data_IF_540414617592
#
_entry.id   IF_540414617592
#
_cell.length_a   1.000
_cell.length_b   1.000
_cell.length_c   1.000
_cell.angle_alpha   90.00
_cell.angle_beta   90.00
_cell.angle_gamma   90.00
#
_symmetry.space_group_name_H-M   'P 1'
#
loop_
_entity.id
_entity.type
_entity.pdbx_description
1 polymer ?
#
# COMPACT_ATOMS: atom_id res chain seq x y z
N UNK A 1 50.42 18.50 -18.23
CA UNK A 1 50.34 17.38 -19.45
C UNK A 1 49.18 17.57 -19.56
N UNK A 2 49.07 17.93 -21.04
CA UNK A 2 47.69 18.23 -21.78
C UNK A 2 46.57 16.65 -22.24
N UNK A 3 45.62 16.83 -22.00
CA UNK A 3 44.99 15.40 -22.24
C UNK A 3 44.73 15.42 -24.02
N UNK A 4 45.17 14.31 -24.08
CA UNK A 4 44.62 14.00 -25.88
C UNK A 4 42.83 14.11 -26.44
N UNK A 5 42.60 15.00 -27.58
CA UNK A 5 41.35 14.58 -27.99
C UNK A 5 40.80 13.33 -27.59
N UNK A 6 41.38 12.47 -28.31
CA UNK A 6 40.98 11.03 -27.87
C UNK A 6 40.63 10.93 -26.18
N UNK A 7 41.71 11.26 -25.39
CA UNK A 7 40.90 10.92 -23.90
C UNK A 7 39.92 12.14 -23.36
N UNK A 8 39.71 13.18 -23.93
CA UNK A 8 38.57 14.33 -23.81
C UNK A 8 37.66 13.33 -24.35
N UNK A 9 37.73 12.88 -25.26
CA UNK A 9 36.20 11.99 -26.37
C UNK A 9 35.76 10.94 -25.46
N UNK A 10 36.88 10.00 -24.66
CA UNK A 10 36.57 8.85 -23.56
C UNK A 10 35.78 9.30 -22.62
N UNK A 11 36.50 10.50 -21.87
CA UNK A 11 35.86 10.61 -20.79
C UNK A 11 34.55 11.42 -20.86
N UNK A 12 34.28 12.07 -21.98
CA UNK A 12 32.66 12.41 -22.54
C UNK A 12 31.93 11.70 -22.58
N UNK A 13 32.25 10.25 -23.33
CA UNK A 13 31.44 9.08 -23.23
C UNK A 13 31.26 8.46 -22.32
N UNK A 14 32.54 8.53 -21.48
CA UNK A 14 31.80 7.37 -20.00
C UNK A 14 31.16 8.45 -19.13
N UNK A 15 31.51 9.99 -19.03
CA UNK A 15 30.60 10.23 -18.33
C UNK A 15 29.29 10.57 -19.14
N UNK A 16 28.61 10.54 -20.10
CA UNK A 16 27.57 10.42 -20.59
C UNK A 16 26.67 9.18 -20.64
N UNK A 17 27.25 8.16 -20.43
CA UNK A 17 26.99 6.84 -20.40
C UNK A 17 26.73 6.40 -18.43
N UNK A 18 27.24 7.24 -18.01
CA UNK A 18 27.03 7.04 -16.08
C UNK A 18 25.86 7.62 -16.06
N UNK A 19 25.54 9.22 -16.71
CA UNK A 19 24.50 9.92 -16.28
C UNK A 19 23.25 8.91 -17.20
N UNK A 20 23.12 8.28 -18.20
CA UNK A 20 21.98 7.96 -18.48
C UNK A 20 21.67 6.36 -17.54
N UNK A 21 22.66 6.09 -17.16
CA UNK A 21 22.68 5.15 -16.17
C UNK A 21 21.84 5.83 -14.96
N UNK A 22 22.12 6.83 -14.78
CA UNK A 22 21.33 7.07 -13.08
C UNK A 22 20.48 7.83 -13.37
N UNK A 23 20.01 7.94 -15.39
CA UNK A 23 18.63 8.65 -15.07
C UNK A 23 17.56 7.67 -15.66
N UNK A 24 18.18 6.42 -15.87
CA UNK A 24 17.39 5.16 -15.97
C UNK A 24 16.47 4.56 -14.81
N UNK A 25 17.32 4.88 -13.26
CA UNK A 25 16.53 4.55 -12.63
C UNK A 25 15.71 5.27 -11.41
N UNK A 26 14.93 6.42 -12.21
CA UNK A 26 14.19 7.22 -11.47
C UNK A 26 12.91 6.95 -12.19
N UNK A 27 12.09 6.77 -11.32
CA UNK A 27 10.66 6.11 -11.23
C UNK A 27 10.15 4.58 -11.73
N UNK A 28 10.10 3.54 -10.57
CA UNK A 28 9.38 3.02 -10.61
C UNK A 28 8.39 2.84 -9.16
N UNK A 29 7.49 4.04 -9.25
CA UNK A 29 6.91 4.15 -8.32
C UNK A 29 5.68 4.27 -8.97
N UNK A 30 4.95 3.31 -9.05
CA UNK A 30 3.56 3.96 -9.91
C UNK A 30 2.19 3.25 -9.39
N UNK A 31 1.27 4.21 -9.67
CA UNK A 31 0.18 3.83 -8.78
C UNK A 31 -0.13 2.02 -9.26
N UNK A 32 -0.87 1.30 -8.36
CA UNK A 32 -0.52 -0.09 -8.59
C UNK A 32 -0.70 -0.92 -7.19
N UNK A 33 -1.04 -2.21 -7.47
CA UNK A 33 -1.00 -2.95 -6.09
C UNK A 33 0.06 -3.35 -5.57
N UNK A 34 0.49 -3.36 -4.88
CA UNK A 34 1.85 -3.55 -4.11
C UNK A 34 1.74 -5.39 -4.18
N UNK A 35 3.16 -5.56 -5.16
CA UNK A 35 3.78 -7.18 -5.26
C UNK A 35 3.67 -7.79 -3.61
N UNK A 36 3.48 -9.26 -3.97
CA UNK A 36 4.07 -10.05 -2.82
C UNK A 36 5.20 -9.52 -2.39
N UNK A 37 6.48 -9.58 -3.26
CA UNK A 37 7.67 -9.11 -2.71
C UNK A 37 8.23 -8.20 -2.24
N UNK A 38 7.23 -6.88 -2.08
CA UNK A 38 7.32 -5.99 -1.34
C UNK A 38 6.08 -5.95 -0.17
N UNK A 39 5.43 -6.26 -0.33
CA UNK A 39 4.39 -6.76 0.98
C UNK A 39 5.41 -7.76 2.07
N UNK A 40 6.19 -8.48 1.58
CA UNK A 40 7.40 -9.34 2.09
C UNK A 40 8.10 -7.79 3.08
N UNK A 41 8.77 -7.71 2.03
CA UNK A 41 9.69 -6.67 2.35
C UNK A 41 9.58 -5.36 3.25
N UNK A 42 8.10 -4.77 2.65
CA UNK A 42 7.43 -3.90 4.05
C UNK A 42 7.38 -4.10 5.48
N UNK A 43 7.04 -5.25 5.20
CA UNK A 43 6.40 -6.00 6.76
C UNK A 43 7.67 -6.82 7.06
N UNK A 44 9.01 -6.70 7.42
CA UNK A 44 10.18 -7.31 7.66
C UNK A 44 10.30 -8.09 8.85
N UNK A 45 9.64 -7.61 10.36
CA UNK A 45 9.27 -8.16 10.89
C UNK A 45 8.26 -9.19 11.46
N UNK A 46 7.61 -9.56 10.39
CA UNK A 46 6.88 -10.61 10.42
C UNK A 46 7.24 -11.68 9.95
N UNK A 47 7.25 -12.81 10.77
CA UNK A 47 7.65 -14.03 11.02
C UNK A 47 6.76 -15.52 10.81
N UNK A 48 5.16 -15.32 10.82
CA UNK A 48 4.27 -16.16 10.75
C UNK A 48 4.14 -16.46 9.59
N UNK A 49 2.61 -16.87 9.59
CA UNK A 49 2.11 -17.73 8.62
C UNK A 49 1.63 -15.89 7.20
N UNK A 50 1.59 -15.96 5.84
CA UNK A 50 1.48 -15.02 4.97
C UNK A 50 -0.21 -15.59 3.86
N UNK A 51 -0.69 -14.86 3.95
CA UNK A 51 -1.30 -14.92 2.53
C UNK A 51 -0.81 -15.24 0.82
N UNK A 52 -1.27 -15.56 0.13
CA UNK A 52 -0.97 -16.06 -0.83
C UNK A 52 -0.05 -14.61 -1.74
N UNK A 53 -0.48 -13.77 -1.56
CA UNK A 53 -0.36 -12.32 -1.65
C UNK A 53 0.70 -11.67 -1.05
N UNK A 54 1.42 -12.35 0.04
CA UNK A 54 2.58 -12.09 1.06
C UNK A 54 2.09 -11.47 2.11
N UNK A 55 0.91 -10.95 2.44
CA UNK A 55 0.37 -10.04 3.39
C UNK A 55 0.26 -10.93 4.71
N UNK A 56 0.58 -10.40 5.79
CA UNK A 56 0.72 -10.93 7.26
C UNK A 56 -0.84 -11.62 7.19
N UNK A 57 -0.42 -13.09 7.69
CA UNK A 57 -1.83 -13.60 8.31
C UNK A 57 -2.10 -13.92 9.87
N UNK A 58 -2.30 -13.04 10.10
CA UNK A 58 -2.33 -12.92 11.64
C UNK A 58 -3.41 -13.73 12.08
N UNK A 59 -3.33 -14.81 13.13
CA UNK A 59 -3.92 -15.73 13.58
C UNK A 59 -5.68 -15.30 13.81
N UNK A 60 -6.66 -16.14 13.94
CA UNK A 60 -8.30 -15.26 14.11
C UNK A 60 -7.95 -15.41 15.30
N UNK A 61 -7.30 -16.05 16.26
CA UNK A 61 -7.74 -16.41 17.86
C UNK A 61 -7.23 -14.78 18.29
N UNK A 62 -5.95 -14.49 17.90
CA UNK A 62 -5.48 -13.18 18.65
C UNK A 62 -6.61 -11.87 17.85
N UNK A 63 -7.10 -12.04 16.80
CA UNK A 63 -8.13 -10.79 16.58
C UNK A 63 -9.37 -10.49 17.46
N UNK A 64 -9.62 -12.07 18.11
CA UNK A 64 -10.70 -12.52 18.69
C UNK A 64 -10.37 -11.83 20.05
N UNK A 65 -9.26 -12.17 21.01
CA UNK A 65 -8.74 -11.92 22.17
C UNK A 65 -8.93 -10.03 21.67
N UNK A 66 -8.13 -9.55 20.93
CA UNK A 66 -8.18 -7.92 20.68
C UNK A 66 -9.14 -7.46 20.63
N UNK A 67 -10.68 -7.98 20.54
CA UNK A 67 -11.81 -7.27 20.43
C UNK A 67 -12.47 -6.87 22.14
N UNK A 68 -11.37 -7.73 23.11
CA UNK A 68 -11.73 -7.17 24.43
C UNK A 68 -10.45 -6.06 25.15
N UNK A 69 -9.75 -5.50 24.23
CA UNK A 69 -8.74 -4.75 24.51
C UNK A 69 -8.67 -3.68 24.06
N UNK A 70 -8.55 -2.44 25.18
CA UNK A 70 -9.20 -1.04 24.67
C UNK A 70 -7.96 -0.13 23.74
N UNK A 71 -8.50 0.72 23.10
CA UNK A 71 -7.28 1.24 22.61
C UNK A 71 -6.12 2.29 22.92
N UNK A 72 -6.70 2.41 24.31
CA UNK A 72 -5.23 2.69 25.18
C UNK A 72 -4.28 1.66 25.80
N UNK A 73 -5.10 0.79 26.07
CA UNK A 73 -3.69 -0.56 26.73
C UNK A 73 -3.29 -0.82 24.90
N UNK A 74 -3.63 -1.21 23.72
CA UNK A 74 -3.13 -1.76 22.92
C UNK A 74 -2.01 -0.25 22.28
N UNK A 75 -2.16 0.84 22.34
CA UNK A 75 -1.35 1.89 22.25
C UNK A 75 0.00 2.05 23.31
N UNK A 76 -0.42 1.30 24.59
CA UNK A 76 0.83 1.81 25.27
C UNK A 76 1.80 0.78 24.95
N UNK A 77 1.07 -0.63 24.79
CA UNK A 77 2.30 -1.70 24.25
C UNK A 77 2.53 -1.18 22.77
N UNK A 78 2.27 -0.83 22.30
CA UNK A 78 2.65 -0.15 20.52
C UNK A 78 3.86 0.77 21.12
N UNK A 79 3.72 1.90 22.00
CA UNK A 79 4.64 2.84 22.05
C UNK A 79 5.86 2.03 23.18
N UNK A 80 5.85 1.01 23.89
CA UNK A 80 6.63 0.26 24.69
C UNK A 80 7.59 -0.30 23.68
N UNK A 81 7.12 -0.86 22.42
CA UNK A 81 7.54 -1.64 21.30
C UNK A 81 8.71 -0.48 20.50
N UNK A 82 8.16 0.67 20.25
CA UNK A 82 8.90 1.89 19.60
C UNK A 82 7.79 2.50 18.31
N UNK A 83 7.03 1.92 18.39
CA UNK A 83 5.91 2.40 17.07
C UNK A 83 5.01 3.67 18.29
N UNK A 84 5.24 4.75 18.02
CA UNK A 84 4.76 5.84 18.98
C UNK A 84 3.28 6.38 17.98
N UNK A 85 3.57 6.26 16.55
CA UNK A 85 2.24 7.11 15.88
C UNK A 85 1.38 6.59 15.50
N UNK A 86 0.97 5.06 16.12
CA UNK A 86 -0.08 4.03 15.65
C UNK A 86 -1.76 4.55 16.39
N UNK A 87 -1.52 5.68 16.46
CA UNK A 87 -3.15 6.19 17.19
C UNK A 87 -3.66 7.35 15.83
N UNK A 88 -4.90 7.59 15.73
CA UNK A 88 -5.80 8.05 14.98
C UNK A 88 -7.58 8.15 15.62
N UNK A 89 -7.76 9.03 15.85
CA UNK A 89 -9.40 9.92 16.23
C UNK A 89 -10.14 10.22 15.29
N UNK A 90 -11.53 11.04 15.78
CA UNK A 90 -11.72 11.93 14.55
C UNK A 90 -13.16 10.91 13.64
N UNK A 91 -13.00 9.41 13.82
CA UNK A 91 -13.55 8.65 12.67
C UNK A 91 -15.13 8.77 12.97
N UNK A 92 -15.80 8.99 12.19
CA UNK A 92 -17.21 9.29 11.80
C UNK A 92 -17.63 7.36 11.92
N UNK A 93 -18.37 7.37 13.18
CA UNK A 93 -18.75 5.87 13.54
C UNK A 93 -20.54 5.61 13.11
N UNK A 94 -20.62 4.58 12.39
CA UNK A 94 -21.79 4.28 11.99
C UNK A 94 -23.03 3.00 13.38
N UNK A 95 -21.66 2.81 14.01
CA UNK A 95 -21.94 1.97 14.36
C UNK A 95 -21.26 2.03 16.05
N UNK A 96 -21.48 2.74 16.87
CA UNK A 96 -20.45 3.13 18.03
C UNK A 96 -20.75 1.89 19.43
N UNK A 97 -21.68 1.22 19.30
CA UNK A 97 -21.62 0.09 19.91
C UNK A 97 -21.28 -1.11 19.85
N UNK A 98 -20.47 -1.00 18.81
CA UNK A 98 -19.68 -1.90 17.87
C UNK A 98 -18.26 -2.02 18.02
N UNK A 99 -17.16 -3.33 18.45
CA UNK A 99 -15.52 -3.11 18.43
C UNK A 99 -15.79 -3.47 17.26
N UNK A 100 -14.71 -3.07 16.43
CA UNK A 100 -13.55 -3.66 14.66
C UNK A 100 -12.60 -3.95 14.99
N UNK A 101 -12.63 -5.70 14.87
CA UNK A 101 -11.09 -5.52 14.58
C UNK A 101 -10.36 -6.14 13.69
N UNK A 102 -9.48 -6.37 12.77
CA UNK A 102 -9.05 -7.69 11.99
C UNK A 102 -7.75 -7.03 11.00
N UNK A 103 -7.37 -7.70 10.25
CA UNK A 103 -6.24 -7.48 9.34
C UNK A 103 -6.52 -6.84 8.41
N UNK A 104 -5.71 -5.25 8.25
CA UNK A 104 -5.86 -4.20 7.65
C UNK A 104 -5.51 -4.87 6.19
N UNK A 105 -6.44 -4.57 5.13
CA UNK A 105 -6.13 -4.96 3.95
C UNK A 105 -6.78 -3.14 2.79
N UNK A 106 -5.62 -2.52 3.13
CA UNK A 106 -4.98 -1.07 2.65
C UNK A 106 -5.63 -0.94 1.11
N UNK A 107 -6.21 0.27 1.09
CA UNK A 107 -5.85 0.58 -0.53
C UNK A 107 -5.50 2.12 -0.27
N UNK A 108 -5.56 2.82 -1.68
CA UNK A 108 -5.23 4.31 -1.60
C UNK A 108 -6.19 4.80 -2.78
N UNK A 109 -6.75 5.93 -2.68
CA UNK A 109 -6.95 6.78 -4.18
C UNK A 109 -6.74 7.65 -4.33
N UNK A 110 -6.54 8.28 -5.37
CA UNK A 110 -5.73 9.33 -6.22
C UNK A 110 -7.09 10.00 -6.91
N UNK A 111 -7.43 11.65 -7.23
CA UNK A 111 -7.79 11.96 -7.90
C UNK A 111 -8.12 11.52 -9.02
N UNK A 112 -9.07 11.52 -9.72
CA UNK A 112 -9.17 11.11 -11.60
C UNK A 112 -8.37 11.80 -12.69
N UNK A 113 -7.28 10.76 -12.96
CA UNK A 113 -7.04 11.32 -14.35
C UNK A 113 -7.32 10.41 -15.22
N UNK A 114 -8.24 10.73 -16.45
CA UNK A 114 -8.57 9.69 -17.62
C UNK A 114 -7.65 9.22 -18.16
N UNK A 115 -6.12 9.77 -18.09
CA UNK A 115 -5.01 9.18 -19.21
C UNK A 115 -4.22 8.35 -17.89
N UNK A 116 -4.29 8.36 -16.77
CA UNK A 116 -3.85 7.26 -15.82
C UNK A 116 -4.67 6.13 -15.63
N UNK A 117 -6.49 6.45 -15.29
CA UNK A 117 -7.20 5.91 -15.21
C UNK A 117 -7.14 4.69 -15.84
N UNK A 118 -6.88 5.09 -17.34
CA UNK A 118 -6.78 4.08 -18.76
C UNK A 118 -5.61 3.54 -18.83
N UNK A 119 -4.30 3.60 -18.12
CA UNK A 119 -3.56 2.68 -17.92
C UNK A 119 -3.52 1.47 -16.60
N UNK A 120 -4.20 1.63 -15.53
CA UNK A 120 -4.66 1.28 -14.60
C UNK A 120 -5.52 0.37 -15.03
N UNK A 121 -6.35 0.93 -15.46
CA UNK A 121 -7.72 -0.39 -15.91
C UNK A 121 -7.14 -1.65 -17.14
N UNK A 122 -6.40 -0.84 -18.08
CA UNK A 122 -5.73 -1.67 -19.03
C UNK A 122 -5.16 -2.74 -18.02
N UNK A 123 -4.03 -2.80 -17.17
CA UNK A 123 -3.16 -3.29 -16.47
C UNK A 123 -4.01 -4.27 -15.42
N UNK A 124 -4.67 -3.96 -15.20
CA UNK A 124 -5.74 -4.58 -14.30
C UNK A 124 -6.59 -6.02 -14.68
N UNK A 125 -6.75 -5.55 -16.38
CA UNK A 125 -7.46 -6.49 -16.94
C UNK A 125 -6.54 -7.94 -17.27
N UNK A 126 -5.66 -6.92 -17.93
CA UNK A 126 -3.81 -8.14 -17.63
C UNK A 126 -3.58 -9.10 -16.63
N UNK A 127 -4.12 -8.48 -15.31
CA UNK A 127 -3.96 -8.67 -14.05
C UNK A 127 -5.36 -9.56 -13.55
N UNK A 128 -6.42 -10.02 -14.75
CA UNK A 128 -7.58 -10.82 -14.53
C UNK A 128 -8.84 -10.00 -13.62
N UNK A 129 -8.10 -8.73 -13.16
CA UNK A 129 -9.32 -7.54 -12.37
C UNK A 129 -10.65 -7.57 -12.98
N UNK A 130 -11.60 -7.67 -12.28
CA UNK A 130 -13.05 -8.02 -12.95
C UNK A 130 -13.71 -6.37 -12.01
N UNK A 131 -14.56 -5.78 -13.07
CA UNK A 131 -15.20 -4.63 -12.53
C UNK A 131 -14.02 -3.27 -12.84
N UNK A 132 -14.75 -2.49 -11.74
CA UNK A 132 -14.29 -0.85 -11.46
C UNK A 132 -13.40 -1.08 -10.67
N UNK A 133 -12.04 -0.22 -10.64
CA UNK A 133 -10.87 0.00 -9.61
C UNK A 133 -11.27 -0.20 -8.31
N UNK A 134 -13.14 0.47 -7.74
CA UNK A 134 -13.63 -0.24 -6.19
C UNK A 134 -13.46 -1.36 -5.83
N UNK A 135 -13.97 -2.21 -7.04
CA UNK A 135 -14.13 -3.57 -6.93
C UNK A 135 -12.92 -4.48 -6.18
N UNK A 136 -11.64 -3.76 -6.85
CA UNK A 136 -10.71 -4.99 -6.96
C UNK A 136 -10.21 -5.08 -5.30
N UNK A 137 -10.23 -3.66 -4.39
CA UNK A 137 -9.55 -4.16 -2.81
C UNK A 137 -10.46 -5.15 -2.20
N UNK A 138 -11.96 -4.90 -2.62
CA UNK A 138 -13.11 -5.63 -1.90
C UNK A 138 -13.05 -6.63 -2.54
N UNK A 139 -12.69 -7.64 -3.27
CA UNK A 139 -12.64 -8.35 -4.13
C UNK A 139 -11.27 -9.66 -3.62
N UNK A 140 -10.03 -8.66 -2.86
CA UNK A 140 -9.27 -9.29 -2.06
C UNK A 140 -9.27 -10.10 -0.93
N UNK A 141 -10.01 -8.91 -0.23
CA UNK A 141 -10.50 -9.38 1.43
C UNK A 141 -10.74 -10.81 2.05
N UNK A 142 -10.22 -10.94 2.85
CA UNK A 142 -10.61 -11.82 3.35
C UNK A 142 -11.25 -12.12 4.79
N UNK A 143 -12.04 -13.42 5.12
CA UNK A 143 -12.86 -12.99 6.45
C UNK A 143 -11.91 -12.59 7.67
N UNK A 144 -12.47 -11.95 8.29
CA UNK A 144 -11.64 -10.90 9.36
C UNK A 144 -10.76 -10.11 8.59
N UNK A 145 -10.77 -9.82 7.59
CA UNK A 145 -9.66 -8.31 7.29
C UNK A 145 -10.81 -6.90 7.53
N UNK A 146 -10.18 -6.12 7.89
CA UNK A 146 -10.67 -4.77 7.77
C UNK A 146 -10.09 -3.84 6.53
N UNK A 147 -10.73 -3.20 5.67
CA UNK A 147 -10.71 -2.36 4.47
C UNK A 147 -10.59 -1.14 5.25
N UNK A 148 -9.32 -0.36 5.06
CA UNK A 148 -8.77 0.52 5.64
C UNK A 148 -8.02 1.43 4.04
N UNK A 149 -8.92 2.69 4.08
CA UNK A 149 -8.97 3.21 2.98
C UNK A 149 -8.62 4.24 2.95
N UNK A 150 -7.41 5.06 2.45
CA UNK A 150 -7.68 6.65 2.12
C UNK A 150 -8.44 7.41 0.42
N UNK A 151 -9.34 8.31 0.86
CA UNK A 151 -10.24 8.29 -0.10
C UNK A 151 -9.50 10.38 -0.23
N UNK A 152 -7.91 10.69 0.20
CA UNK A 152 -7.82 12.08 -0.48
C UNK A 152 -8.61 12.86 0.16
N UNK A 153 -9.51 13.08 0.85
CA UNK A 153 -10.18 14.04 1.84
C UNK A 153 -11.48 13.74 0.87
N UNK A 154 -11.82 13.14 -0.45
CA UNK A 154 -12.92 13.16 -1.18
C UNK A 154 -14.12 12.52 -0.11
N UNK A 155 -15.26 13.16 -0.19
CA UNK A 155 -16.58 12.95 0.75
C UNK A 155 -17.96 13.15 0.20
N UNK A 156 -18.10 13.62 -1.19
CA UNK A 156 -19.19 13.30 -1.93
C UNK A 156 -18.62 12.73 -3.43
N UNK A 157 -19.84 11.65 -3.70
CA UNK A 157 -19.04 10.91 -5.07
C UNK A 157 -17.98 10.40 -4.65
N UNK A 158 -17.63 9.68 -3.84
CA UNK A 158 -16.21 9.06 -3.21
C UNK A 158 -16.67 7.98 -2.44
N UNK A 159 -17.43 7.17 -2.18
CA UNK A 159 -17.33 5.98 -1.56
C UNK A 159 -17.37 5.08 -2.35
N UNK A 160 -15.98 4.47 -2.29
CA UNK A 160 -15.68 2.85 -2.80
C UNK A 160 -16.97 1.85 -2.26
N UNK A 161 -17.64 1.97 -0.89
CA UNK A 161 -18.67 1.10 -1.01
C UNK A 161 -20.32 1.58 -0.49
N UNK A 162 -20.43 0.59 -1.56
CA UNK A 162 -22.40 0.81 -1.66
C UNK A 162 -22.87 -0.41 -1.64
N UNK A 163 -23.89 -0.92 -1.86
CA UNK A 163 -24.86 -2.03 -1.74
C UNK A 163 -24.83 -3.31 -2.78
N UNK A 164 -24.35 -3.17 -3.69
CA UNK A 164 -23.60 -3.78 -4.80
C UNK A 164 -23.89 -4.98 -4.29
#
# INVERSE_FOLDING_TARGET
MVRTDEEIITMRISVILSLAVLCAASVFAQPGILTRELLIQYTPDWKGERFADGRPKVPDGILQRMKSVTLEEAWAQLRSAGFNHEYEDGWFCIHPDKVLVGRALTAQWLPGRPDIEKVIEQQGRKDGRIGGTNAWPVDMLQPEDVYVCDHFGLKQDGPSIGDN
#
